data_IF_911382070735
#
_entry.id   IF_911382070735
#
_cell.length_a   1.000
_cell.length_b   1.000
_cell.length_c   1.000
_cell.angle_alpha   90.00
_cell.angle_beta   90.00
_cell.angle_gamma   90.00
#
_symmetry.space_group_name_H-M   'P 1'
#
loop_
_entity.id
_entity.type
_entity.pdbx_description
1 polymer ?
#
# COMPACT_ATOMS: atom_id res chain seq x y z
N UNK A 1 45.19 -4.01 15.14
CA UNK A 1 43.49 -3.14 15.12
C UNK A 1 42.76 -2.72 14.05
N UNK A 2 42.57 -3.26 12.59
CA UNK A 2 42.80 -2.41 11.53
C UNK A 2 41.65 -3.54 10.86
N UNK A 3 41.64 -5.04 11.13
CA UNK A 3 40.85 -6.27 10.62
C UNK A 3 39.06 -6.44 10.78
N UNK A 4 39.52 -6.03 12.29
CA UNK A 4 37.90 -5.86 12.99
C UNK A 4 36.86 -5.03 12.64
N UNK A 5 36.98 -4.14 11.94
CA UNK A 5 36.55 -2.89 11.23
C UNK A 5 35.82 -3.48 9.56
N UNK A 6 36.48 -4.79 9.53
CA UNK A 6 36.27 -4.67 7.91
C UNK A 6 34.97 -6.03 8.49
N UNK A 7 35.28 -6.48 9.48
CA UNK A 7 33.85 -8.08 9.32
C UNK A 7 32.62 -7.31 9.61
N UNK A 8 32.70 -6.33 10.27
CA UNK A 8 31.26 -5.54 10.73
C UNK A 8 30.13 -4.73 9.25
N UNK A 9 31.15 -4.33 8.62
CA UNK A 9 30.50 -4.27 7.17
C UNK A 9 29.97 -5.13 6.33
N UNK A 10 29.73 -6.39 6.90
CA UNK A 10 29.48 -8.23 5.89
C UNK A 10 27.90 -8.40 6.02
N UNK A 11 27.56 -7.91 7.55
CA UNK A 11 26.28 -8.41 8.30
C UNK A 11 25.39 -7.64 8.02
N UNK A 12 25.50 -6.13 7.85
CA UNK A 12 24.13 -5.55 7.13
C UNK A 12 23.33 -5.83 6.41
N UNK A 13 24.13 -6.76 5.01
CA UNK A 13 23.65 -6.60 3.99
C UNK A 13 22.40 -7.87 3.54
N UNK A 14 22.20 -8.61 4.92
CA UNK A 14 22.13 -10.05 4.61
C UNK A 14 19.94 -9.84 4.60
N UNK A 15 20.15 -8.53 5.26
CA UNK A 15 18.37 -8.47 5.80
C UNK A 15 17.70 -7.28 4.57
N UNK A 16 18.19 -7.02 3.79
CA UNK A 16 17.64 -6.20 2.23
C UNK A 16 17.25 -7.06 1.42
N UNK A 17 17.87 -8.38 1.23
CA UNK A 17 17.43 -9.27 0.03
C UNK A 17 16.19 -10.32 0.61
N UNK A 18 15.92 -10.54 1.82
CA UNK A 18 14.69 -11.37 2.62
C UNK A 18 13.45 -10.73 1.70
N UNK A 19 13.30 -9.40 2.16
CA UNK A 19 12.09 -8.41 2.31
C UNK A 19 11.97 -8.03 0.43
N UNK A 20 13.04 -8.33 -0.35
CA UNK A 20 12.55 -7.91 -1.53
C UNK A 20 12.24 -9.04 -2.31
N UNK A 21 12.37 -10.42 -1.99
CA UNK A 21 11.65 -11.66 -2.36
C UNK A 21 10.42 -11.56 -1.79
N UNK A 22 9.60 -11.51 -0.59
CA UNK A 22 8.93 -11.50 0.17
C UNK A 22 7.80 -10.54 -0.98
N UNK A 23 8.08 -8.92 -0.90
CA UNK A 23 7.82 -8.07 -1.99
C UNK A 23 7.39 -8.70 -3.37
N UNK A 24 8.29 -9.55 -3.57
CA UNK A 24 8.32 -9.49 -5.69
C UNK A 24 7.11 -10.76 -5.63
N UNK A 25 7.36 -11.76 -4.84
CA UNK A 25 6.16 -12.97 -4.80
C UNK A 25 4.76 -12.51 -4.17
N UNK A 26 4.74 -11.32 -2.95
CA UNK A 26 3.76 -10.59 -3.27
C UNK A 26 3.07 -10.14 -4.10
N UNK A 27 3.70 -9.21 -4.92
CA UNK A 27 3.32 -8.36 -5.85
C UNK A 27 2.36 -9.36 -7.38
N UNK A 28 3.29 -10.27 -7.46
CA UNK A 28 2.86 -11.94 -8.40
C UNK A 28 1.60 -12.19 -8.17
N UNK A 29 1.27 -12.51 -6.41
CA UNK A 29 0.10 -13.50 -6.27
C UNK A 29 -1.03 -12.37 -6.04
N UNK A 30 -0.92 -11.31 -5.67
CA UNK A 30 -1.85 -10.22 -5.48
C UNK A 30 -2.50 -9.64 -6.94
N UNK A 31 -1.55 -9.55 -7.87
CA UNK A 31 -1.77 -9.02 -9.34
C UNK A 31 -2.51 -10.44 -9.95
N UNK A 32 -2.92 -11.61 -9.47
CA UNK A 32 -3.40 -12.68 -9.93
C UNK A 32 -5.01 -13.06 -8.93
N UNK A 33 -4.93 -12.62 -7.72
CA UNK A 33 -5.74 -13.23 -6.61
C UNK A 33 -6.73 -11.93 -6.28
N UNK A 34 -6.25 -10.43 -6.78
CA UNK A 34 -7.03 -9.49 -5.97
C UNK A 34 -8.55 -9.27 -6.27
N UNK A 35 -9.23 -9.35 -5.79
CA UNK A 35 -10.89 -8.78 -6.27
C UNK A 35 -10.36 -7.20 -6.26
N UNK A 36 -11.77 -7.16 -7.38
CA UNK A 36 -11.45 -5.47 -7.78
C UNK A 36 -12.65 -4.80 -7.23
N UNK A 37 -12.27 -3.41 -7.25
CA UNK A 37 -13.64 -2.08 -6.16
C UNK A 37 -14.08 -1.81 -7.69
N UNK A 38 -15.76 -2.06 -7.52
CA UNK A 38 -16.19 -0.90 -8.71
C UNK A 38 -15.80 0.23 -8.70
N UNK A 39 -15.71 1.09 -9.60
CA UNK A 39 -15.51 2.72 -10.04
C UNK A 39 -16.35 3.20 -9.51
N UNK A 40 -17.84 2.92 -9.11
CA UNK A 40 -18.40 3.65 -8.52
C UNK A 40 -18.60 3.75 -6.92
N UNK A 41 -17.82 3.29 -6.49
CA UNK A 41 -17.77 2.67 -5.40
C UNK A 41 -16.06 2.96 -4.51
N UNK A 42 -15.34 3.55 -5.84
CA UNK A 42 -13.99 3.85 -5.40
C UNK A 42 -13.52 4.77 -4.23
N UNK A 43 -14.31 5.25 -3.54
CA UNK A 43 -14.00 6.41 -2.58
C UNK A 43 -13.74 5.68 -1.52
N UNK A 44 -13.09 6.03 -0.68
CA UNK A 44 -12.54 5.73 0.36
C UNK A 44 -12.02 6.93 1.34
N UNK A 45 -11.75 7.07 2.62
CA UNK A 45 -11.34 7.89 3.76
C UNK A 45 -10.39 7.04 4.60
N UNK A 46 -9.16 7.70 4.87
CA UNK A 46 -8.49 7.01 6.27
C UNK A 46 -9.40 7.57 7.08
N UNK A 47 -9.52 6.38 8.84
CA UNK A 47 -9.90 6.63 9.48
C UNK A 47 -8.86 6.46 10.67
N UNK A 48 -7.84 6.03 10.81
CA UNK A 48 -6.61 5.57 11.83
C UNK A 48 -6.26 7.52 12.37
N UNK A 49 -6.23 7.15 13.76
CA UNK A 49 -5.24 8.70 13.99
C UNK A 49 -4.07 8.45 13.89
N UNK A 50 -3.68 7.53 13.66
CA UNK A 50 -2.22 7.22 13.42
C UNK A 50 -1.77 7.72 11.61
N UNK A 51 -0.55 7.00 11.12
CA UNK A 51 0.28 7.32 10.58
C UNK A 51 -0.18 5.82 9.51
N UNK A 52 -0.75 6.36 8.39
CA UNK A 52 -1.42 4.87 7.25
C UNK A 52 -0.05 4.91 6.24
N UNK A 53 0.52 3.74 6.75
CA UNK A 53 1.85 3.77 5.79
C UNK A 53 1.46 3.04 4.57
N UNK A 54 2.12 3.36 3.01
CA UNK A 54 1.90 2.41 1.86
C UNK A 54 2.88 1.53 2.00
N UNK A 55 2.47 0.43 1.47
CA UNK A 55 3.39 -0.85 1.17
C UNK A 55 3.29 -1.06 -0.92
N UNK A 56 4.34 -1.57 -1.02
CA UNK A 56 4.53 -1.71 -2.68
C UNK A 56 4.15 -3.09 -2.70
N UNK A 57 3.70 -3.43 -1.89
CA UNK A 57 2.96 -5.31 -2.12
C UNK A 57 2.33 -5.55 -1.00
N UNK A 58 1.28 -6.45 -0.80
CA UNK A 58 0.22 -6.50 0.08
C UNK A 58 0.76 -7.45 1.57
N UNK A 59 2.17 -7.10 2.00
CA UNK A 59 2.69 -7.53 3.11
C UNK A 59 2.90 -6.23 3.46
N UNK A 60 3.10 -6.75 5.17
CA UNK A 60 3.90 -5.47 6.28
C UNK A 60 5.39 -5.42 5.89
N UNK A 61 6.33 -6.65 5.43
CA UNK A 61 7.61 -6.26 5.02
C UNK A 61 7.81 -5.37 3.83
N UNK A 62 6.59 -5.10 3.12
CA UNK A 62 6.98 -4.32 2.37
C UNK A 62 6.50 -3.10 2.07
N UNK A 63 6.59 -2.33 3.49
CA UNK A 63 6.46 -0.66 4.14
C UNK A 63 6.99 -0.07 3.12
N UNK A 64 6.70 1.37 2.16
CA UNK A 64 7.18 2.03 1.92
C UNK A 64 7.49 3.07 3.09
N UNK A 65 9.18 3.53 3.46
CA UNK A 65 9.57 4.56 4.30
C UNK A 65 9.26 5.91 4.01
N UNK A 66 7.98 6.59 4.43
CA UNK A 66 7.91 8.25 4.31
C UNK A 66 6.89 8.44 3.99
N UNK A 67 6.34 7.06 3.27
CA UNK A 67 4.70 7.34 2.45
C UNK A 67 3.41 6.96 2.83
N UNK A 68 2.89 7.76 3.75
CA UNK A 68 1.74 7.56 4.05
C UNK A 68 0.68 8.75 4.19
N UNK A 69 -0.60 7.82 4.63
CA UNK A 69 -1.69 8.89 4.72
C UNK A 69 -1.99 9.35 6.36
N UNK A 70 -2.60 10.54 6.48
CA UNK A 70 -3.41 10.79 7.97
C UNK A 70 -4.73 10.84 7.96
N UNK A 71 -5.37 10.53 9.36
CA UNK A 71 -6.99 10.45 9.59
C UNK A 71 -7.37 11.62 8.11
N UNK A 72 -8.26 11.27 7.57
CA UNK A 72 -9.54 12.08 6.73
C UNK A 72 -8.93 12.59 5.44
N UNK A 73 -7.55 11.75 4.83
CA UNK A 73 -7.27 11.48 3.69
C UNK A 73 -8.21 11.00 2.86
N UNK A 74 -8.14 12.05 1.81
CA UNK A 74 -9.46 10.84 0.64
C UNK A 74 -8.47 10.14 -0.26
N UNK A 75 -8.78 9.16 -1.04
CA UNK A 75 -8.12 8.31 -1.87
C UNK A 75 -8.98 7.62 -3.06
N UNK A 76 -9.02 6.98 -3.74
CA UNK A 76 -9.61 6.18 -4.72
C UNK A 76 -8.75 4.57 -4.33
N UNK A 77 -9.52 3.44 -3.85
CA UNK A 77 -9.44 2.18 -3.94
C UNK A 77 -9.99 1.55 -5.14
N UNK A 78 -8.79 0.40 -5.64
CA UNK A 78 -9.35 0.01 -7.11
C UNK A 78 -9.14 -1.42 -6.74
N UNK A 79 -8.65 -2.15 -5.56
CA UNK A 79 -8.44 -3.04 -5.49
C UNK A 79 -8.57 -3.73 -4.01
N UNK A 80 -8.95 -4.93 -3.07
CA UNK A 80 -8.55 -5.43 -2.53
C UNK A 80 -7.93 -6.81 -2.55
N UNK A 81 -6.57 -7.13 -1.81
CA UNK A 81 -6.42 -9.04 -1.40
C UNK A 81 -5.57 -8.77 0.15
N UNK A 82 -6.81 -9.91 0.63
CA UNK A 82 -6.74 -9.82 2.33
C UNK A 82 -6.99 -8.49 2.85
N UNK A 83 -6.09 -8.44 3.39
CA UNK A 83 -6.04 -6.83 4.69
C UNK A 83 -5.86 -6.01 4.17
N UNK A 84 -5.20 -6.07 2.70
CA UNK A 84 -4.87 -4.58 2.08
C UNK A 84 -5.33 -4.08 0.89
N UNK A 85 -5.74 -2.21 1.17
CA UNK A 85 -6.65 -2.18 -0.45
C UNK A 85 -5.52 -1.56 -1.03
N UNK A 86 -5.53 -1.94 -2.62
CA UNK A 86 -4.72 -0.84 -3.04
C UNK A 86 -5.45 0.35 -3.15
N UNK A 87 -4.51 1.34 -3.61
CA UNK A 87 -4.88 2.61 -3.78
C UNK A 87 -4.06 3.87 -4.82
N UNK A 88 -4.87 4.63 -4.78
CA UNK A 88 -4.36 5.70 -5.87
C UNK A 88 -4.75 6.92 -5.09
N UNK A 89 -3.84 7.77 -5.08
CA UNK A 89 -4.47 9.30 -4.92
C UNK A 89 -3.47 10.60 -5.60
N UNK A 90 -3.93 12.08 -5.44
CA UNK A 90 -2.99 12.59 -5.88
C UNK A 90 -2.50 13.40 -4.55
N UNK A 91 -0.58 13.60 -4.37
CA UNK A 91 -0.28 14.39 -3.39
C UNK A 91 -0.63 16.18 -3.50
N UNK A 92 0.18 16.53 -2.86
CA UNK A 92 -0.10 18.19 -3.03
C UNK A 92 0.64 18.93 -4.12
N UNK A 93 1.43 18.19 -4.76
CA UNK A 93 2.07 18.43 -5.79
C UNK A 93 1.69 18.18 -7.20
N UNK A 94 0.20 17.19 -7.28
CA UNK A 94 -0.05 16.58 -8.50
C UNK A 94 0.56 15.43 -8.77
N UNK A 95 1.26 14.60 -7.48
CA UNK A 95 1.70 13.63 -8.19
C UNK A 95 1.03 12.44 -8.12
N UNK A 96 0.89 11.14 -8.99
CA UNK A 96 0.36 10.43 -8.49
C UNK A 96 0.62 8.91 -7.86
N UNK A 97 0.26 9.36 -6.14
CA UNK A 97 1.02 7.84 -5.90
C UNK A 97 0.02 6.60 -5.60
N UNK A 98 0.80 5.87 -6.07
CA UNK A 98 -0.24 4.37 -5.35
C UNK A 98 0.54 3.48 -4.69
N UNK A 99 -0.08 2.59 -4.10
CA UNK A 99 0.09 1.45 -2.88
C UNK A 99 -0.64 0.71 -2.31
N UNK A 100 -0.11 -0.39 -1.30
CA UNK A 100 -1.31 -0.76 -0.55
C UNK A 100 -1.00 -0.48 0.57
N UNK A 101 -2.67 -0.60 1.43
CA UNK A 101 -2.70 0.31 2.75
C UNK A 101 -3.74 -0.76 3.51
N UNK A 102 -3.35 -0.78 4.99
CA UNK A 102 -3.90 -2.23 5.34
C UNK A 102 -5.80 -1.50 6.09
N UNK A 103 -6.63 -2.41 5.05
CA UNK A 103 -8.11 -1.77 4.59
C UNK A 103 -8.91 -1.74 6.23
N UNK A 104 -8.26 -1.86 7.09
CA UNK A 104 -8.74 -1.79 8.74
C UNK A 104 -8.80 -0.04 8.79
N UNK A 105 -7.50 0.77 8.13
CA UNK A 105 -7.49 2.17 8.51
C UNK A 105 -8.49 2.88 7.02
N UNK A 106 -9.54 2.30 6.32
CA UNK A 106 -10.38 2.84 5.49
C UNK A 106 -11.81 3.17 5.53
N UNK A 107 -12.28 3.55 5.64
CA UNK A 107 -13.54 3.25 5.23
C UNK A 107 -14.57 3.67 4.35
N UNK A 108 -15.42 3.54 3.36
CA UNK A 108 -16.04 3.96 2.21
C UNK A 108 -17.11 4.88 2.67
N UNK A 109 -16.77 6.09 1.48
CA UNK A 109 -17.51 7.17 1.47
C UNK A 109 -18.93 6.87 0.69
N UNK A 110 -19.27 6.17 -0.23
CA UNK A 110 -20.23 6.02 -0.73
C UNK A 110 -20.43 6.42 -2.14
N UNK A 111 -18.50 7.01 -2.69
CA UNK A 111 -19.18 7.75 -3.39
C UNK A 111 -17.81 7.31 -4.61
N UNK A 112 -17.40 7.26 -5.82
CA UNK A 112 -16.53 7.10 -6.72
C UNK A 112 -16.26 7.44 -8.15
N UNK A 113 -15.57 7.10 -8.25
CA UNK A 113 -14.99 8.20 -9.90
C UNK A 113 -15.88 7.73 -11.10
N UNK A 114 -16.29 6.04 -11.18
CA UNK A 114 -17.18 5.63 -12.71
C UNK A 114 -18.35 6.32 -12.18
N UNK A 115 -19.22 5.67 -13.66
CA UNK A 115 -20.39 5.39 -13.61
C UNK A 115 -20.91 4.60 -12.49
N UNK A 116 -21.59 5.09 -11.64
CA UNK A 116 -23.00 3.73 -10.73
C UNK A 116 -23.71 2.71 -11.72
N UNK A 117 -23.67 1.93 -11.17
CA UNK A 117 -24.29 0.61 -12.08
C UNK A 117 -25.43 0.80 -11.26
N UNK A 118 -26.53 1.54 -11.77
CA UNK A 118 -27.98 1.44 -11.58
C UNK A 118 -29.07 -0.09 -11.38
N UNK A 119 -28.11 -0.92 -11.90
CA UNK A 119 -28.78 -2.34 -12.00
C UNK A 119 -28.63 -3.33 -11.05
N UNK A 120 -27.92 -3.28 -9.94
CA UNK A 120 -27.40 -3.94 -8.87
C UNK A 120 -28.38 -4.02 -7.58
#
# INVERSE_FOLDING_TARGET
MKVILLSILILTSFNLSVAKDICQKFKVISDKERDLIDSSQSGYKVISEGRSYLYTSPNINCKERNVFLIKNDLVNAYAVYRDFTFIMYLNKDGEIIVGWITSSQLVPTGTGIGPADENK
#
